data_IF_479771837028
#
_entry.id   IF_479771837028
#
_cell.length_a   1.000
_cell.length_b   1.000
_cell.length_c   1.000
_cell.angle_alpha   90.00
_cell.angle_beta   90.00
_cell.angle_gamma   90.00
#
_symmetry.space_group_name_H-M   'P 1'
#
loop_
_entity.id
_entity.type
_entity.pdbx_description
1 polymer ?
#
# COMPACT_ATOMS: atom_id res chain seq x y z
N UNK A 1 11.67 -7.81 -23.54
CA UNK A 1 11.32 -7.11 -22.06
C UNK A 1 10.63 -8.39 -21.15
N UNK A 2 11.39 -8.87 -20.73
CA UNK A 2 10.83 -10.05 -20.24
C UNK A 2 9.48 -9.32 -19.29
N UNK A 3 8.38 -10.23 -19.52
CA UNK A 3 7.18 -9.87 -18.78
C UNK A 3 7.47 -10.13 -17.47
N UNK A 4 7.13 -9.15 -16.88
CA UNK A 4 7.52 -9.05 -15.29
C UNK A 4 6.28 -10.18 -14.84
N UNK A 5 6.94 -11.41 -14.09
CA UNK A 5 5.94 -12.39 -13.78
C UNK A 5 4.76 -11.70 -13.30
N UNK A 6 3.40 -12.18 -13.75
CA UNK A 6 2.21 -11.64 -13.85
C UNK A 6 1.83 -12.50 -12.64
N UNK A 7 1.16 -11.74 -11.61
CA UNK A 7 1.08 -12.54 -10.24
C UNK A 7 -0.77 -12.50 -10.28
N UNK A 8 -0.95 -13.75 -9.84
CA UNK A 8 -2.30 -14.25 -9.37
C UNK A 8 -2.88 -13.57 -8.05
N UNK A 9 -3.21 -12.76 -7.67
CA UNK A 9 -3.40 -11.86 -6.18
C UNK A 9 -5.30 -12.37 -6.31
N UNK A 10 -5.73 -12.73 -4.80
CA UNK A 10 -6.83 -13.45 -4.28
C UNK A 10 -7.09 -12.37 -3.85
N UNK A 11 -6.65 -11.18 -2.59
CA UNK A 11 -7.01 -10.35 -1.97
C UNK A 11 -6.67 -8.92 -2.69
N UNK A 12 -7.00 -7.97 -1.98
CA UNK A 12 -6.31 -6.56 -2.63
C UNK A 12 -6.71 -5.70 -1.47
N UNK A 13 -6.32 -4.92 -1.33
CA UNK A 13 -6.57 -3.87 0.48
C UNK A 13 -5.81 -2.67 0.01
N UNK A 14 -6.38 -1.49 0.96
CA UNK A 14 -5.83 -0.16 0.54
C UNK A 14 -5.50 0.23 2.04
N UNK A 15 -4.31 0.64 2.15
CA UNK A 15 -3.78 0.96 3.96
C UNK A 15 -4.33 2.59 3.75
N UNK A 16 -5.02 3.39 4.58
CA UNK A 16 -5.34 4.82 4.80
C UNK A 16 -4.70 5.34 6.22
N UNK A 17 -3.64 5.83 6.03
CA UNK A 17 -3.12 6.36 7.35
C UNK A 17 -2.79 8.34 7.20
N UNK A 18 -3.32 9.02 8.12
CA UNK A 18 -2.66 10.41 8.10
C UNK A 18 -1.25 10.65 8.65
N UNK A 19 -0.43 9.82 8.79
CA UNK A 19 1.06 9.37 8.82
C UNK A 19 1.60 9.06 8.43
N UNK A 20 2.44 9.77 7.65
CA UNK A 20 3.36 8.50 6.59
C UNK A 20 4.29 7.59 7.83
N UNK A 21 4.55 7.69 8.51
CA UNK A 21 5.33 6.87 9.41
C UNK A 21 4.97 5.55 9.84
N UNK A 22 3.19 5.80 10.41
CA UNK A 22 2.20 5.05 10.59
C UNK A 22 2.00 4.24 8.98
N UNK A 23 2.03 4.72 8.05
CA UNK A 23 1.26 3.96 6.98
C UNK A 23 2.66 3.01 6.51
N UNK A 24 4.18 3.89 6.42
CA UNK A 24 4.93 2.54 6.72
C UNK A 24 5.32 1.29 7.78
N UNK A 25 4.98 1.97 8.86
CA UNK A 25 4.86 0.41 9.58
C UNK A 25 3.63 -0.25 9.28
N UNK A 26 2.53 -0.19 9.44
CA UNK A 26 1.88 -0.91 9.07
C UNK A 26 1.67 -1.24 7.65
N UNK A 27 2.24 -1.05 6.92
CA UNK A 27 2.14 -1.49 5.13
C UNK A 27 4.00 -2.61 5.29
N UNK A 28 4.69 -2.32 6.66
CA UNK A 28 5.95 -3.74 6.71
C UNK A 28 5.02 -4.89 7.52
N UNK A 29 4.05 -4.81 8.37
CA UNK A 29 3.62 -5.33 9.10
C UNK A 29 2.94 -6.14 7.82
N UNK A 30 2.42 -5.66 6.93
CA UNK A 30 1.45 -6.57 6.27
C UNK A 30 2.14 -7.31 5.28
N UNK A 31 3.50 -6.67 4.59
CA UNK A 31 5.05 -7.31 4.07
C UNK A 31 5.41 -8.35 4.92
N UNK A 32 5.22 -8.57 6.18
CA UNK A 32 5.50 -10.00 6.53
C UNK A 32 4.63 -10.81 7.10
N UNK A 33 3.20 -10.91 6.21
CA UNK A 33 2.03 -11.51 6.33
C UNK A 33 2.33 -11.76 5.11
N UNK A 34 3.29 -11.75 4.31
CA UNK A 34 3.08 -12.35 2.96
C UNK A 34 2.41 -11.11 1.82
N UNK A 35 1.61 -9.73 2.13
CA UNK A 35 1.13 -8.87 1.29
C UNK A 35 2.25 -8.33 0.61
N UNK A 36 1.67 -7.57 -0.89
CA UNK A 36 2.71 -7.12 -1.57
C UNK A 36 2.58 -5.74 -1.68
N UNK A 37 3.04 -4.76 -2.33
CA UNK A 37 2.60 -3.94 -2.26
C UNK A 37 2.70 -3.48 -3.86
N UNK A 38 1.64 -2.80 -4.27
CA UNK A 38 1.05 -2.46 -5.74
C UNK A 38 1.17 -0.71 -6.07
N UNK A 39 1.92 -0.92 -7.03
CA UNK A 39 2.11 0.48 -7.52
C UNK A 39 2.70 1.25 -5.85
N UNK A 40 2.46 3.10 -6.30
CA UNK A 40 3.24 3.89 -5.27
C UNK A 40 2.18 4.35 -4.53
N UNK A 41 2.62 4.99 -3.35
CA UNK A 41 1.88 6.12 -2.52
C UNK A 41 1.24 6.89 -2.73
N UNK A 42 -0.07 7.25 -2.49
CA UNK A 42 -1.06 8.19 -2.73
C UNK A 42 -1.27 9.27 -1.94
N UNK A 43 -1.32 10.30 -2.12
CA UNK A 43 -1.00 11.43 -0.78
C UNK A 43 -2.89 12.64 -1.48
N UNK A 44 -3.61 12.28 -0.57
CA UNK A 44 -4.74 13.47 -0.55
C UNK A 44 -4.80 14.36 0.72
N UNK A 45 -5.05 15.55 0.21
CA UNK A 45 -4.96 16.40 1.53
C UNK A 45 -6.35 17.07 1.64
N UNK A 46 -7.42 16.58 2.62
CA UNK A 46 -8.31 16.87 2.82
C UNK A 46 -8.59 18.08 3.92
N UNK A 47 -8.80 19.18 3.90
CA UNK A 47 -8.47 20.23 4.58
C UNK A 47 -7.55 20.50 5.37
N UNK A 48 -6.81 20.32 6.33
CA UNK A 48 -5.57 20.10 7.26
C UNK A 48 -4.94 19.24 7.57
N UNK A 49 -5.72 17.77 7.19
CA UNK A 49 -4.87 16.45 6.95
C UNK A 49 -4.61 16.19 5.33
N UNK A 50 -4.01 14.86 5.68
CA UNK A 50 -3.28 14.70 4.63
C UNK A 50 -3.01 13.17 4.98
N UNK A 51 -3.89 12.38 4.00
CA UNK A 51 -4.41 10.89 4.00
C UNK A 51 -2.83 10.31 2.86
N UNK A 52 -2.50 9.03 3.63
CA UNK A 52 -1.56 8.54 3.15
C UNK A 52 -2.32 7.03 2.72
N UNK A 53 -1.88 6.95 1.41
CA UNK A 53 -2.67 5.74 0.50
C UNK A 53 -1.55 4.60 0.02
N UNK A 54 -1.67 3.33 0.31
CA UNK A 54 -0.95 2.36 -0.03
C UNK A 54 -2.13 1.33 -0.67
N UNK A 55 -2.03 0.77 -1.67
CA UNK A 55 -1.98 -0.34 -1.93
C UNK A 55 -1.72 -1.87 -2.10
N UNK A 56 -2.26 -2.65 -1.14
CA UNK A 56 -1.67 -4.05 -1.07
C UNK A 56 -2.54 -5.41 -1.74
N UNK A 57 -1.95 -6.45 -2.20
CA UNK A 57 -2.37 -7.56 -2.49
C UNK A 57 -1.69 -8.13 -2.29
N UNK A 58 -2.16 -9.89 -2.24
CA UNK A 58 -1.93 -10.96 -1.66
C UNK A 58 -2.48 -11.81 -2.32
#
# INVERSE_FOLDING_TARGET
MAKAEEKSYTQYAVVVKADMGLLVEEVNSLLARGWNVVGGISVLQNGTTVFHYQSIAK
#
